data_IF_189887226725
#
_entry.id   IF_189887226725
#
_cell.length_a   1.000
_cell.length_b   1.000
_cell.length_c   1.000
_cell.angle_alpha   90.00
_cell.angle_beta   90.00
_cell.angle_gamma   90.00
#
_symmetry.space_group_name_H-M   'P 1'
#
loop_
_entity.id
_entity.type
_entity.pdbx_description
1 polymer ?
#
# COMPACT_ATOMS: atom_id res chain seq x y z
N UNK A 1 -5.90 8.12 -0.29
CA UNK A 1 -5.22 7.54 1.43
C UNK A 1 -4.96 8.37 2.54
N UNK A 2 -5.01 8.79 2.89
CA UNK A 2 -4.68 9.86 4.40
C UNK A 2 -4.06 8.70 5.28
N UNK A 3 -2.63 8.62 4.69
CA UNK A 3 -1.77 7.84 5.61
C UNK A 3 -2.29 6.40 6.23
N UNK A 4 -1.30 5.61 6.38
CA UNK A 4 -1.33 4.46 7.27
C UNK A 4 -2.63 3.65 7.68
N UNK A 5 -3.18 4.99 8.46
CA UNK A 5 -4.49 4.82 9.78
C UNK A 5 -5.66 4.81 8.99
N UNK A 6 -5.82 5.24 7.74
CA UNK A 6 -6.87 5.16 6.54
C UNK A 6 -7.53 3.77 5.80
N UNK A 7 -5.86 3.61 5.99
CA UNK A 7 -5.98 2.22 5.18
C UNK A 7 -6.24 0.95 5.95
N UNK A 8 -5.66 0.55 7.44
CA UNK A 8 -6.25 0.10 8.06
C UNK A 8 -7.72 0.04 8.41
N UNK A 9 -8.41 1.23 8.51
CA UNK A 9 -10.20 1.10 8.80
C UNK A 9 -10.85 0.64 7.78
N UNK A 10 -10.04 0.70 6.51
CA UNK A 10 -10.44 0.63 5.00
C UNK A 10 -10.61 -0.92 5.39
N UNK A 11 -9.52 -1.50 5.37
CA UNK A 11 -9.38 -2.96 5.51
C UNK A 11 -10.48 -3.69 6.67
N UNK A 12 -10.30 -3.27 7.49
CA UNK A 12 -11.22 -4.04 8.23
C UNK A 12 -12.83 -3.81 8.37
N UNK A 13 -13.15 -2.23 7.25
CA UNK A 13 -14.36 -2.75 7.00
C UNK A 13 -14.85 -3.53 5.77
N UNK A 14 -13.92 -3.75 5.09
CA UNK A 14 -13.54 -4.95 4.04
C UNK A 14 -13.86 -6.36 4.54
N UNK A 15 -12.74 -6.64 5.53
CA UNK A 15 -13.32 -7.41 6.56
C UNK A 15 -14.53 -7.99 7.11
N UNK A 16 -14.94 -6.90 7.69
CA UNK A 16 -16.63 -7.05 8.21
C UNK A 16 -18.17 -7.21 7.38
N UNK A 17 -17.32 -6.53 5.73
CA UNK A 17 -18.67 -7.18 5.09
C UNK A 17 -18.23 -8.62 4.66
N UNK A 18 -17.02 -9.14 4.09
CA UNK A 18 -16.65 -10.53 4.08
C UNK A 18 -17.33 -11.11 5.26
N UNK A 19 -17.06 -10.97 6.34
CA UNK A 19 -17.32 -12.22 7.34
C UNK A 19 -18.55 -12.16 8.11
N UNK A 20 -19.26 -10.88 7.97
CA UNK A 20 -20.59 -10.63 8.71
C UNK A 20 -21.87 -10.14 7.67
N UNK A 21 -22.10 -11.27 6.84
CA UNK A 21 -22.69 -10.75 5.86
C UNK A 21 -24.81 -10.04 6.13
N UNK A 22 -24.78 -10.28 7.76
CA UNK A 22 -25.91 -9.48 8.11
C UNK A 22 -25.59 -7.47 8.29
N UNK A 23 -24.25 -7.69 7.90
CA UNK A 23 -24.12 -6.23 8.97
C UNK A 23 -24.48 -4.93 7.30
N UNK A 24 -25.29 -4.53 7.51
CA UNK A 24 -25.73 -3.58 6.32
C UNK A 24 -24.75 -2.55 6.25
N UNK A 25 -24.40 -1.56 7.68
CA UNK A 25 -23.77 -0.12 7.70
C UNK A 25 -22.33 -0.55 8.55
N UNK A 26 -21.62 -0.20 8.05
CA UNK A 26 -19.93 -0.26 9.02
C UNK A 26 -19.66 1.54 8.70
N UNK A 27 -19.79 1.78 9.86
CA UNK A 27 -18.68 2.97 10.40
C UNK A 27 -17.55 2.64 11.19
N UNK A 28 -16.01 3.30 10.17
CA UNK A 28 -14.91 3.06 11.34
C UNK A 28 -14.86 4.59 11.91
N UNK A 29 -14.25 4.00 13.09
CA UNK A 29 -13.73 5.38 14.00
C UNK A 29 -12.63 5.42 14.38
N UNK A 30 -11.76 6.29 14.09
CA UNK A 30 -10.30 6.41 14.46
C UNK A 30 -10.61 7.06 15.81
N UNK A 31 -10.21 7.03 16.94
CA UNK A 31 -10.48 7.63 18.73
C UNK A 31 -9.07 8.28 19.16
N UNK A 32 -8.76 9.27 19.11
CA UNK A 32 -7.22 9.88 19.34
C UNK A 32 -7.83 10.22 21.08
N UNK A 33 -6.66 9.17 22.13
CA UNK A 33 -7.18 10.11 23.56
C UNK A 33 -6.07 10.56 23.70
N UNK A 34 -5.23 11.08 23.51
CA UNK A 34 -4.46 12.47 24.02
C UNK A 34 -5.43 13.17 24.09
N UNK A 35 -4.63 14.08 25.40
CA UNK A 35 -5.35 15.82 25.52
C UNK A 35 -7.18 15.47 25.83
N UNK A 36 -7.71 16.11 24.92
CA UNK A 36 -9.10 16.10 24.33
C UNK A 36 -9.55 14.88 23.74
N UNK A 37 -10.51 13.84 23.85
CA UNK A 37 -11.00 12.82 22.46
C UNK A 37 -10.96 13.25 21.42
N UNK A 38 -10.55 13.20 20.53
CA UNK A 38 -10.75 13.70 18.87
C UNK A 38 -11.06 12.55 18.47
N UNK A 39 -12.56 12.24 17.79
CA UNK A 39 -13.27 11.37 16.78
C UNK A 39 -13.15 11.58 15.68
N UNK A 40 -12.66 10.55 14.71
CA UNK A 40 -12.72 10.66 13.12
C UNK A 40 -13.57 9.91 12.56
N UNK A 41 -14.72 9.80 12.23
CA UNK A 41 -15.63 9.24 11.55
C UNK A 41 -15.11 8.94 10.06
N UNK A 42 -15.29 7.56 9.50
CA UNK A 42 -15.40 6.92 8.14
C UNK A 42 -16.70 5.91 7.92
N UNK A 43 -17.71 6.69 6.81
CA UNK A 43 -18.68 5.89 7.02
C UNK A 43 -19.34 6.42 5.42
N UNK A 44 -20.20 5.63 4.80
CA UNK A 44 -21.13 5.97 3.74
C UNK A 44 -20.37 6.16 2.54
N UNK A 45 -20.50 6.94 1.56
CA UNK A 45 -19.75 7.01 0.33
C UNK A 45 -18.06 7.55 0.46
N UNK A 46 -17.45 8.14 1.62
CA UNK A 46 -16.50 8.15 1.93
C UNK A 46 -15.91 7.06 1.91
N UNK A 47 -16.55 6.01 2.93
CA UNK A 47 -16.02 4.63 3.02
C UNK A 47 -15.96 4.26 1.64
N UNK A 48 -17.03 3.93 0.71
CA UNK A 48 -16.71 3.11 -0.12
C UNK A 48 -15.75 3.44 -1.36
N UNK A 49 -15.83 5.13 -0.89
CA UNK A 49 -14.85 5.50 -2.61
C UNK A 49 -13.51 5.37 -2.29
N UNK A 50 -13.08 5.19 -0.65
CA UNK A 50 -11.76 4.35 -0.35
C UNK A 50 -11.75 2.81 -0.35
N UNK A 51 -12.52 2.47 -0.20
CA UNK A 51 -12.93 1.01 -0.33
C UNK A 51 -12.02 0.88 -2.27
N UNK A 52 -12.99 1.46 -2.95
CA UNK A 52 -12.78 1.67 -4.33
C UNK A 52 -11.36 1.88 -4.84
N UNK A 53 -10.68 2.77 -3.90
CA UNK A 53 -9.50 3.05 -4.29
C UNK A 53 -8.55 2.01 -3.79
N UNK A 54 -8.35 0.85 -2.91
CA UNK A 54 -7.93 -0.18 -1.97
C UNK A 54 -8.06 -1.38 -3.00
N UNK A 55 -9.10 -1.23 -3.34
CA UNK A 55 -9.35 -1.91 -4.69
C UNK A 55 -8.35 -1.89 -5.83
N UNK A 56 -8.64 -0.67 -6.45
CA UNK A 56 -7.47 -0.08 -7.45
C UNK A 56 -6.52 -0.19 -7.00
N UNK A 57 -5.94 -0.10 -6.20
CA UNK A 57 -4.36 -0.38 -5.73
C UNK A 57 -3.54 -1.88 -5.62
N UNK A 58 -4.79 -2.84 -4.78
CA UNK A 58 -4.19 -4.08 -4.85
C UNK A 58 -4.41 -4.32 -6.36
N UNK A 59 -5.14 -4.51 -7.14
CA UNK A 59 -5.66 -4.91 -8.82
C UNK A 59 -4.13 -4.68 -9.13
N UNK A 60 -3.67 -3.19 -9.55
CA UNK A 60 -3.01 -2.93 -9.70
C UNK A 60 -1.18 -3.28 -9.00
N UNK A 61 -1.09 -3.60 -7.75
CA UNK A 61 -0.03 -4.23 -7.23
C UNK A 61 -0.08 -6.00 -7.45
N UNK A 62 -1.29 -6.30 -7.81
CA UNK A 62 -1.63 -7.94 -8.90
C UNK A 62 -0.85 -8.06 -10.24
N UNK A 63 -1.13 -6.89 -10.56
CA UNK A 63 -0.69 -7.11 -12.29
C UNK A 63 0.64 -6.12 -12.43
N UNK A 64 1.60 -5.64 -10.92
CA UNK A 64 2.29 -5.71 -11.11
C UNK A 64 3.38 -7.43 -11.37
N UNK A 65 3.16 -7.90 -9.65
CA UNK A 65 3.12 -9.13 -9.52
C UNK A 65 3.19 -9.93 -10.39
N UNK A 66 2.54 -10.10 -10.97
CA UNK A 66 2.23 -11.39 -12.20
C UNK A 66 3.09 -10.84 -13.36
N UNK A 67 2.96 -9.58 -13.40
CA UNK A 67 3.82 -9.16 -14.87
C UNK A 67 5.36 -9.65 -14.79
N UNK A 68 6.34 -9.55 -13.26
CA UNK A 68 7.48 -10.17 -12.53
C UNK A 68 8.54 -8.85 -12.99
N UNK A 69 7.51 -7.42 -13.05
CA UNK A 69 8.38 -6.24 -12.72
C UNK A 69 8.11 -5.79 -11.20
N UNK A 70 8.41 -6.21 -10.65
CA UNK A 70 8.40 -5.76 -8.97
C UNK A 70 9.57 -5.37 -8.73
N UNK A 71 9.22 -4.19 -8.04
CA UNK A 71 10.82 -3.11 -7.64
C UNK A 71 11.65 -4.14 -6.71
N UNK A 72 12.79 -4.37 -6.39
CA UNK A 72 13.24 -4.90 -5.97
C UNK A 72 13.63 -4.14 -4.29
N UNK A 73 13.10 -4.64 -3.06
CA UNK A 73 13.19 -4.57 -1.83
C UNK A 73 13.85 -3.44 -1.78
N UNK A 74 13.77 -2.18 -1.05
CA UNK A 74 15.15 -0.97 -0.68
C UNK A 74 15.53 -1.12 0.26
N UNK A 75 15.20 -2.41 1.28
CA UNK A 75 15.73 -2.34 2.73
C UNK A 75 16.23 -3.78 2.70
N UNK A 76 17.07 -4.22 1.93
CA UNK A 76 18.00 -5.36 2.33
C UNK A 76 19.30 -4.81 2.38
N UNK A 77 19.75 -4.52 3.60
CA UNK A 77 21.10 -4.33 4.16
C UNK A 77 22.38 -4.89 3.03
N UNK A 78 23.23 -3.97 2.34
CA UNK A 78 23.39 -4.73 1.39
C UNK A 78 24.71 -5.65 1.97
N UNK A 79 25.02 -6.18 3.16
CA UNK A 79 25.55 -7.32 3.28
C UNK A 79 24.80 -8.32 3.96
N UNK A 80 23.62 -8.34 3.58
CA UNK A 80 22.49 -9.67 3.84
C UNK A 80 21.62 -9.59 3.03
N UNK A 81 22.54 -9.03 1.46
CA UNK A 81 21.47 -9.69 0.21
C UNK A 81 21.54 -10.90 -0.11
N UNK A 82 20.89 -11.72 0.36
CA UNK A 82 20.95 -13.47 -0.29
C UNK A 82 21.42 -13.45 -1.72
N UNK A 83 20.89 -12.83 -2.57
CA UNK A 83 21.01 -12.39 -3.75
C UNK A 83 22.39 -12.03 -4.52
N UNK A 84 23.57 -11.32 -3.01
CA UNK A 84 24.48 -10.33 -3.68
C UNK A 84 25.92 -11.33 -4.40
N UNK A 85 25.80 -12.68 -4.55
CA UNK A 85 26.73 -12.99 -5.41
C UNK A 85 26.09 -13.07 -6.94
N UNK A 86 24.63 -13.13 -7.04
CA UNK A 86 24.22 -13.03 -8.61
C UNK A 86 24.03 -11.92 -8.84
N UNK A 87 24.53 -10.99 -8.41
CA UNK A 87 24.21 -9.43 -9.02
C UNK A 87 25.15 -9.33 -9.92
N UNK A 88 25.21 -8.28 -10.92
CA UNK A 88 26.71 -7.84 -11.52
C UNK A 88 27.70 -7.25 -11.02
N UNK A 89 28.73 -7.65 -11.52
CA UNK A 89 30.29 -6.77 -10.41
C UNK A 89 29.77 -5.31 -10.51
N UNK A 90 29.56 -4.45 -10.96
CA UNK A 90 28.84 -3.39 -11.45
C UNK A 90 27.39 -2.91 -10.97
N UNK A 91 27.67 -3.32 -9.74
CA UNK A 91 26.30 -3.17 -8.73
C UNK A 91 25.24 -2.28 -9.20
N UNK A 92 26.44 -0.41 -8.67
CA UNK A 92 25.70 0.60 -8.99
C UNK A 92 24.93 1.05 -10.57
N UNK A 93 25.88 0.90 -11.68
CA UNK A 93 25.20 0.21 -13.04
C UNK A 93 24.03 -0.03 -13.34
N UNK A 94 23.88 -1.38 -12.70
CA UNK A 94 22.87 -2.53 -12.87
C UNK A 94 21.39 -1.41 -12.23
N UNK A 95 22.06 -1.70 -10.79
CA UNK A 95 20.83 -0.97 -10.24
C UNK A 95 20.33 0.44 -10.52
N UNK A 96 20.71 1.23 -10.93
CA UNK A 96 20.49 2.60 -11.69
C UNK A 96 19.82 1.99 -13.01
N UNK A 97 20.19 1.55 -13.94
CA UNK A 97 19.75 1.11 -15.05
C UNK A 97 18.40 0.13 -14.76
N UNK A 98 18.06 -0.56 -13.80
CA UNK A 98 16.70 -1.26 -13.47
C UNK A 98 15.74 -0.17 -12.90
N UNK A 99 16.45 0.93 -11.94
CA UNK A 99 15.75 2.03 -11.35
C UNK A 99 14.61 2.39 -12.39
N UNK A 100 14.90 2.68 -13.41
CA UNK A 100 14.14 3.36 -14.14
C UNK A 100 12.62 2.60 -14.57
N UNK A 101 12.50 1.62 -14.87
CA UNK A 101 12.08 0.51 -15.15
C UNK A 101 10.90 -0.31 -14.30
N UNK A 102 11.38 0.01 -13.23
CA UNK A 102 10.93 -0.30 -11.64
C UNK A 102 9.42 0.78 -11.36
N UNK A 103 10.58 1.35 -11.62
CA UNK A 103 10.07 3.43 -11.50
C UNK A 103 8.56 3.55 -12.42
N UNK A 104 8.86 3.14 -13.89
CA UNK A 104 7.30 3.08 -14.42
C UNK A 104 6.50 2.11 -14.26
N UNK A 105 7.02 1.04 -14.10
CA UNK A 105 6.07 -0.30 -13.70
C UNK A 105 5.23 0.01 -12.35
N UNK A 106 5.56 0.70 -11.59
CA UNK A 106 5.68 1.09 -10.06
C UNK A 106 4.30 2.59 -9.84
N UNK A 107 4.49 3.06 -11.11
CA UNK A 107 3.84 4.41 -11.76
C UNK A 107 2.54 4.12 -10.94
N UNK A 108 1.59 3.31 -10.82
CA UNK A 108 0.60 3.03 -11.03
C UNK A 108 -0.39 3.20 -9.36
N UNK A 109 1.03 3.04 -8.67
CA UNK A 109 0.81 3.07 -6.89
C UNK A 109 1.46 4.35 -6.37
N UNK A 110 2.17 5.15 -7.24
CA UNK A 110 2.80 6.23 -6.81
C UNK A 110 2.11 7.34 -5.79
N UNK A 111 0.55 7.09 -5.97
CA UNK A 111 -0.58 7.93 -5.22
C UNK A 111 -0.81 7.53 -4.11
N UNK A 112 -0.30 6.08 -3.86
CA UNK A 112 -0.25 5.18 -2.56
C UNK A 112 1.18 5.17 -1.77
N UNK A 113 1.89 5.78 -2.35
CA UNK A 113 3.48 6.09 -1.81
C UNK A 113 3.63 7.24 -1.28
N UNK A 114 3.31 8.52 -2.18
CA UNK A 114 3.39 9.72 -2.39
C UNK A 114 2.91 10.09 -0.86
N UNK A 115 2.23 9.33 -0.39
CA UNK A 115 0.75 10.06 0.91
C UNK A 115 1.85 9.93 1.89
N UNK A 116 3.30 9.30 1.91
CA UNK A 116 4.24 9.19 3.30
C UNK A 116 4.74 10.85 3.53
N UNK A 117 5.20 11.15 2.48
CA UNK A 117 6.18 12.56 2.78
C UNK A 117 5.32 13.85 2.95
#
# INVERSE_FOLDING_TARGET
>A
MGQGRELQRVLYAIAVRALLPEVRTVVARLIYLADDPTTFELKGDELEGLVNEAAGYLSAAMAILRSGRIAPRWEQDALYDDMRLALPADRESYLRRKTSEFRAANQPLNRLWSAST
#
